data_IF_987893152566
#
_entry.id   IF_987893152566
#
_cell.length_a   1.000
_cell.length_b   1.000
_cell.length_c   1.000
_cell.angle_alpha   90.00
_cell.angle_beta   90.00
_cell.angle_gamma   90.00
#
_symmetry.space_group_name_H-M   'P 1'
#
loop_
_entity.id
_entity.type
_entity.pdbx_description
1 polymer ?
#
# COMPACT_ATOMS: atom_id res chain seq x y z
N UNK A 1 54.22 33.65 -3.76
CA UNK A 1 53.58 33.33 -2.33
C UNK A 1 52.77 33.03 -2.20
N UNK A 2 53.43 31.60 -2.55
CA UNK A 2 51.95 29.95 -2.20
C UNK A 2 51.62 29.66 -1.17
N UNK A 3 50.55 30.23 -0.24
CA UNK A 3 50.07 29.30 0.94
C UNK A 3 50.11 28.03 1.19
N UNK A 4 50.68 27.10 1.91
CA UNK A 4 50.13 25.50 1.67
C UNK A 4 49.16 25.40 2.48
N UNK A 5 48.17 24.43 1.74
CA UNK A 5 47.15 23.71 2.39
C UNK A 5 47.20 22.97 3.28
N UNK A 6 46.59 23.64 4.12
CA UNK A 6 45.69 22.93 5.60
C UNK A 6 45.28 21.43 5.24
N UNK A 7 46.11 20.27 5.87
CA UNK A 7 45.39 19.39 5.92
C UNK A 7 43.88 19.24 6.49
N UNK A 8 42.97 18.56 6.16
CA UNK A 8 41.42 18.30 6.56
C UNK A 8 41.89 17.63 7.64
N UNK A 9 41.29 17.95 8.79
CA UNK A 9 40.68 16.83 10.05
C UNK A 9 40.42 15.53 9.74
N UNK A 10 40.49 14.48 10.33
CA UNK A 10 40.21 12.91 10.13
C UNK A 10 38.89 13.22 10.62
N UNK A 11 37.98 12.68 9.94
CA UNK A 11 36.55 12.47 10.27
C UNK A 11 35.87 12.01 11.69
N UNK A 12 35.83 13.06 12.20
CA UNK A 12 34.69 13.44 13.39
C UNK A 12 33.72 11.95 13.59
N UNK A 13 34.45 11.01 14.30
CA UNK A 13 33.12 10.03 14.67
C UNK A 13 31.80 10.29 14.75
N UNK A 14 31.27 9.85 14.21
CA UNK A 14 29.32 10.06 14.55
C UNK A 14 28.84 9.93 15.68
N UNK A 15 28.56 10.45 16.56
CA UNK A 15 28.09 10.25 18.16
C UNK A 15 27.62 8.83 18.37
N UNK A 16 27.93 7.76 18.35
CA UNK A 16 27.54 6.58 18.72
C UNK A 16 26.24 6.57 19.04
N UNK A 17 24.96 6.34 18.65
CA UNK A 17 23.67 6.50 19.25
C UNK A 17 23.43 5.27 20.46
N UNK A 18 24.00 5.64 21.31
CA UNK A 18 23.45 4.49 22.78
C UNK A 18 22.39 4.78 23.07
N UNK A 19 22.01 2.95 22.87
CA UNK A 19 19.94 2.90 23.10
C UNK A 19 20.45 2.01 24.26
N UNK A 20 19.28 2.71 25.02
CA UNK A 20 19.28 2.38 26.57
C UNK A 20 18.21 1.09 26.96
N UNK A 21 19.08 -0.38 26.79
CA UNK A 21 17.77 -1.28 26.97
C UNK A 21 17.29 -1.67 28.22
N UNK A 22 18.12 -0.90 29.46
CA UNK A 22 17.44 -1.23 30.71
C UNK A 22 16.44 -0.51 31.31
N UNK A 23 15.74 0.20 30.01
CA UNK A 23 14.62 1.25 30.50
C UNK A 23 13.44 0.60 29.83
N UNK A 24 12.54 0.03 30.35
CA UNK A 24 11.06 -0.42 29.61
C UNK A 24 10.38 0.96 28.50
N UNK A 25 10.63 0.51 27.38
CA UNK A 25 10.08 1.19 26.49
C UNK A 25 8.84 1.41 26.99
N UNK A 26 8.08 2.60 26.68
CA UNK A 26 6.49 3.38 27.52
C UNK A 26 5.91 4.18 26.22
N UNK A 27 5.08 4.03 25.61
CA UNK A 27 3.98 4.36 24.50
C UNK A 27 4.35 5.87 24.25
N UNK A 28 4.82 6.88 25.27
CA UNK A 28 5.02 8.26 24.81
C UNK A 28 6.10 8.09 24.88
N UNK A 29 7.76 7.49 24.78
CA UNK A 29 8.90 7.35 24.01
C UNK A 29 8.82 7.59 22.50
N UNK A 30 9.89 8.59 22.09
CA UNK A 30 9.68 8.80 20.51
C UNK A 30 10.07 7.22 19.81
N UNK A 31 9.33 7.17 19.13
CA UNK A 31 9.46 5.82 17.79
C UNK A 31 8.55 4.74 18.21
N UNK A 32 7.91 4.90 19.61
CA UNK A 32 7.02 4.28 20.29
C UNK A 32 5.55 3.86 19.18
N UNK A 33 5.10 5.33 18.43
CA UNK A 33 4.29 5.00 17.58
C UNK A 33 4.98 4.60 16.07
N UNK A 34 6.26 4.39 16.01
CA UNK A 34 6.53 3.17 14.71
C UNK A 34 6.27 2.28 14.23
N UNK A 35 5.33 2.20 13.28
CA UNK A 35 5.48 1.02 12.74
C UNK A 35 6.04 -0.15 12.49
N UNK A 36 5.90 -1.44 12.85
CA UNK A 36 7.10 -2.56 12.49
C UNK A 36 7.35 -2.76 10.94
N UNK A 37 8.26 -3.30 10.09
CA UNK A 37 8.21 -3.42 8.72
C UNK A 37 6.95 -3.85 8.29
N UNK A 38 6.85 -4.75 8.65
CA UNK A 38 5.30 -5.96 8.62
C UNK A 38 3.89 -5.29 9.12
N UNK A 39 4.43 -3.79 9.84
CA UNK A 39 2.95 -3.46 9.93
C UNK A 39 2.90 -2.31 8.94
N UNK A 40 3.88 -2.17 8.53
CA UNK A 40 4.31 -0.64 7.54
C UNK A 40 3.77 -1.48 5.70
N UNK A 41 3.87 -2.58 5.82
CA UNK A 41 3.98 -3.34 4.42
C UNK A 41 2.18 -3.53 4.49
N UNK A 42 1.38 -3.84 5.62
CA UNK A 42 0.13 -4.18 5.72
C UNK A 42 -0.41 -2.78 5.70
N UNK A 43 0.47 -1.85 5.65
CA UNK A 43 -0.87 -0.31 5.74
C UNK A 43 -1.31 -0.24 4.58
N UNK A 44 -2.47 0.42 4.56
CA UNK A 44 -3.29 1.21 3.56
C UNK A 44 -3.08 2.17 3.17
N UNK A 45 -2.04 3.13 3.93
CA UNK A 45 -1.95 4.51 3.80
C UNK A 45 -0.82 4.58 2.44
N UNK A 46 0.22 3.69 2.30
CA UNK A 46 1.45 3.15 1.41
C UNK A 46 0.81 2.67 -0.04
N UNK A 47 -0.30 1.98 0.22
CA UNK A 47 -0.53 1.20 -0.95
C UNK A 47 -2.14 1.81 -1.78
N UNK A 48 -2.92 2.72 -0.66
CA UNK A 48 -3.94 3.39 -0.70
C UNK A 48 -4.29 4.90 -1.37
N UNK A 49 -3.13 4.80 -2.78
CA UNK A 49 -3.09 6.04 -3.73
C UNK A 49 -4.95 6.22 -4.28
N UNK A 50 -4.83 6.89 -5.03
CA UNK A 50 -5.80 7.38 -6.15
C UNK A 50 -6.03 6.13 -6.80
N UNK A 51 -7.12 5.15 -6.95
CA UNK A 51 -7.89 4.61 -7.64
C UNK A 51 -7.52 4.51 -9.57
N UNK A 52 -6.66 3.94 -10.39
CA UNK A 52 -7.00 4.47 -11.03
C UNK A 52 -7.98 4.81 -11.99
N UNK A 53 -7.71 5.84 -12.94
CA UNK A 53 -9.25 6.26 -14.05
C UNK A 53 -9.92 4.93 -14.25
N UNK A 54 -9.53 3.95 -15.23
CA UNK A 54 -9.74 2.96 -15.53
C UNK A 54 -11.11 2.32 -14.78
N UNK A 55 -10.49 1.71 -13.12
CA UNK A 55 -10.90 1.29 -12.39
C UNK A 55 -12.09 1.96 -11.53
N UNK A 56 -12.03 3.42 -11.64
CA UNK A 56 -13.32 4.15 -11.71
C UNK A 56 -13.99 4.41 -12.36
N UNK A 57 -14.01 4.24 -13.73
CA UNK A 57 -14.88 3.64 -15.31
C UNK A 57 -15.60 2.66 -14.78
N UNK A 58 -14.73 1.30 -14.75
CA UNK A 58 -15.04 -0.11 -14.57
C UNK A 58 -16.25 -0.20 -13.26
N UNK A 59 -15.96 0.49 -12.56
CA UNK A 59 -16.78 0.42 -11.25
C UNK A 59 -18.34 1.39 -11.73
N UNK A 60 -18.09 2.63 -12.41
CA UNK A 60 -19.21 3.31 -12.77
C UNK A 60 -20.22 2.39 -13.95
N UNK A 61 -19.47 1.54 -14.93
CA UNK A 61 -20.24 0.96 -16.06
C UNK A 61 -20.58 -0.21 -15.23
N UNK A 62 -20.71 -1.21 -14.12
CA UNK A 62 -21.36 -1.99 -13.68
C UNK A 62 -22.29 -1.70 -12.72
N UNK A 63 -21.84 0.11 -12.01
CA UNK A 63 -23.12 0.74 -11.40
C UNK A 63 -24.47 0.97 -12.88
N UNK A 64 -24.36 1.46 -13.57
CA UNK A 64 -24.94 1.78 -14.60
C UNK A 64 -25.45 0.77 -15.23
N UNK A 65 -25.12 -0.60 -14.93
CA UNK A 65 -25.64 -1.93 -15.19
C UNK A 65 -24.87 -2.41 -16.28
N UNK A 66 -23.92 -1.88 -17.09
CA UNK A 66 -22.72 -2.02 -18.23
C UNK A 66 -22.22 -3.34 -18.16
N UNK A 67 -22.41 -4.36 -18.88
CA UNK A 67 -22.03 -6.18 -18.91
C UNK A 67 -20.64 -6.18 -19.75
N UNK A 68 -19.50 -6.57 -19.29
CA UNK A 68 -18.67 -6.66 -20.39
C UNK A 68 -19.27 -8.09 -21.64
N UNK A 69 -19.70 -7.95 -22.71
CA UNK A 69 -19.82 -8.49 -23.75
C UNK A 69 -18.99 -9.20 -24.33
N UNK A 70 -17.75 -9.14 -24.18
CA UNK A 70 -16.59 -9.91 -24.64
C UNK A 70 -15.91 -10.57 -23.83
N UNK A 71 -16.29 -10.80 -22.64
CA UNK A 71 -16.66 -11.66 -21.66
C UNK A 71 -16.48 -13.41 -21.76
N UNK A 72 -15.58 -14.25 -21.71
CA UNK A 72 -15.64 -15.76 -22.18
C UNK A 72 -15.29 -16.28 -21.38
N UNK A 73 -15.95 -17.90 -21.08
CA UNK A 73 -16.01 -18.70 -20.13
C UNK A 73 -14.73 -19.67 -20.60
N UNK A 74 -14.50 -20.36 -19.66
CA UNK A 74 -13.21 -21.50 -19.89
C UNK A 74 -13.19 -21.86 -20.83
N UNK A 75 -14.33 -22.32 -21.34
CA UNK A 75 -14.74 -23.19 -22.51
C UNK A 75 -14.29 -22.38 -23.79
N UNK A 76 -13.81 -20.85 -23.46
CA UNK A 76 -13.72 -20.29 -24.77
C UNK A 76 -15.36 -19.52 -25.54
N UNK A 77 -16.19 -19.88 -24.93
CA UNK A 77 -17.98 -19.57 -25.27
C UNK A 77 -18.10 -18.34 -24.07
N UNK A 78 -19.01 -17.25 -25.26
CA UNK A 78 -19.29 -16.03 -24.59
C UNK A 78 -19.83 -16.48 -23.59
N UNK A 79 -19.78 -15.65 -22.12
CA UNK A 79 -20.44 -15.84 -21.12
C UNK A 79 -21.53 -15.33 -20.82
N UNK A 80 -22.26 -16.27 -20.85
CA UNK A 80 -24.55 -16.14 -21.37
C UNK A 80 -24.68 -15.09 -20.31
N UNK A 81 -25.48 -13.98 -20.57
CA UNK A 81 -25.87 -13.10 -19.72
C UNK A 81 -26.74 -13.74 -18.78
N UNK A 82 -26.34 -13.67 -17.50
CA UNK A 82 -27.84 -14.11 -16.30
C UNK A 82 -28.86 -13.47 -16.72
N UNK A 83 -29.73 -14.60 -16.75
CA UNK A 83 -31.47 -14.61 -16.99
C UNK A 83 -31.91 -12.90 -16.52
N UNK A 84 -32.44 -12.08 -17.38
CA UNK A 84 -32.80 -11.01 -16.64
C UNK A 84 -34.02 -10.76 -16.18
N UNK A 85 -33.39 -10.46 -14.93
CA UNK A 85 -34.63 -10.02 -13.43
C UNK A 85 -33.94 -11.34 -12.22
N UNK A 86 -32.88 -11.69 -12.34
CA UNK A 86 -32.36 -12.07 -11.39
C UNK A 86 -31.87 -11.09 -10.15
N UNK A 87 -32.59 -11.07 -9.12
CA UNK A 87 -32.38 -9.64 -7.78
C UNK A 87 -30.87 -10.79 -7.33
N UNK A 88 -29.97 -9.65 -7.09
CA UNK A 88 -28.55 -9.57 -7.05
C UNK A 88 -29.02 -10.73 -5.42
N UNK A 89 -28.14 -11.76 -5.38
CA UNK A 89 -28.10 -12.56 -4.27
C UNK A 89 -26.58 -12.05 -3.73
N UNK A 90 -27.78 -11.46 -2.26
CA UNK A 90 -27.05 -10.97 -1.17
C UNK A 90 -25.95 -12.36 -0.43
N UNK A 91 -25.18 -12.10 0.38
CA UNK A 91 -24.06 -12.79 0.32
C UNK A 91 -24.03 -14.17 0.95
N UNK A 92 -23.36 -15.36 0.92
CA UNK A 92 -23.30 -16.07 1.87
C UNK A 92 -21.65 -16.56 2.28
N UNK A 93 -21.49 -15.71 3.51
CA UNK A 93 -20.41 -16.35 4.32
C UNK A 93 -20.39 -17.56 4.52
N UNK A 94 -19.30 -18.47 4.61
CA UNK A 94 -19.09 -20.05 5.36
C UNK A 94 -17.75 -19.81 5.25
#
# INVERSE_FOLDING_TARGET
MSNPAKPNPPFTHTPEVHINTEKPSRTQDPGSSAQLPHERDQSTDMTGGEKSPEMKQAHNDLKRGLRDTDARGADGRPLAPPPEGGKGAAGGKT
#
